data_IF_097570247520
#
_entry.id   IF_097570247520
#
_cell.length_a   1.000
_cell.length_b   1.000
_cell.length_c   1.000
_cell.angle_alpha   90.00
_cell.angle_beta   90.00
_cell.angle_gamma   90.00
#
_symmetry.space_group_name_H-M   'P 1'
#
loop_
_entity.id
_entity.type
_entity.pdbx_description
1 polymer ?
#
# COMPACT_ATOMS: atom_id res chain seq x y z
N UNK A 1 -24.62 44.13 29.91
CA UNK A 1 -25.11 42.56 29.04
C UNK A 1 -24.08 41.58 29.05
N UNK A 2 -24.26 40.52 29.50
CA UNK A 2 -23.54 38.95 30.31
C UNK A 2 -23.25 38.32 29.17
N UNK A 3 -22.25 38.23 28.79
CA UNK A 3 -21.47 37.34 27.72
C UNK A 3 -21.39 35.98 28.79
N UNK A 4 -21.97 34.82 28.55
CA UNK A 4 -21.73 33.44 28.92
C UNK A 4 -21.39 33.00 27.53
N UNK A 5 -20.10 32.08 27.77
CA UNK A 5 -19.77 30.38 27.06
C UNK A 5 -18.68 30.40 26.07
N UNK A 6 -17.84 29.96 27.01
CA UNK A 6 -16.59 29.35 25.77
C UNK A 6 -16.68 27.89 26.94
N UNK A 7 -17.03 27.10 26.29
CA UNK A 7 -16.60 25.54 27.35
C UNK A 7 -15.58 24.91 26.06
N UNK A 8 -14.74 24.99 26.47
CA UNK A 8 -13.71 24.49 26.23
C UNK A 8 -13.45 22.88 26.27
N UNK A 9 -14.46 22.33 25.15
CA UNK A 9 -14.55 20.36 24.93
C UNK A 9 -13.39 20.33 24.72
N UNK A 10 -12.62 19.27 25.55
CA UNK A 10 -11.15 18.60 25.04
C UNK A 10 -11.38 17.08 24.82
N UNK A 11 -12.40 16.97 24.06
CA UNK A 11 -12.09 15.04 23.76
C UNK A 11 -11.49 14.45 24.06
N UNK A 12 -11.21 13.85 25.01
CA UNK A 12 -10.37 12.79 25.39
C UNK A 12 -10.55 11.58 25.37
N UNK A 13 -9.86 11.76 24.24
CA UNK A 13 -10.18 10.01 23.19
C UNK A 13 -8.99 8.74 24.04
N UNK A 14 -9.62 8.68 25.12
CA UNK A 14 -9.12 7.17 25.80
C UNK A 14 -9.13 6.19 25.05
N UNK A 15 -8.50 5.69 24.00
CA UNK A 15 -7.68 4.39 23.59
C UNK A 15 -7.89 3.36 24.41
N UNK A 16 -9.01 2.85 24.95
CA UNK A 16 -8.98 1.47 25.86
C UNK A 16 -8.03 0.78 24.68
N UNK A 17 -6.26 0.32 24.70
CA UNK A 17 -5.94 -0.31 24.31
C UNK A 17 -6.18 -1.98 25.35
N UNK A 18 -7.36 -2.24 24.66
CA UNK A 18 -7.33 -3.72 25.20
C UNK A 18 -6.07 -4.52 24.31
N UNK A 19 -5.32 -5.33 25.01
CA UNK A 19 -4.69 -6.40 24.37
C UNK A 19 -4.89 -7.15 23.38
N UNK A 20 -5.38 -6.46 22.28
CA UNK A 20 -5.55 -8.10 21.12
C UNK A 20 -4.57 -9.01 20.82
N UNK A 21 -5.03 -9.88 21.57
CA UNK A 21 -4.14 -11.18 21.16
C UNK A 21 -4.05 -10.85 19.15
N UNK A 22 -2.76 -11.00 18.98
CA UNK A 22 -2.32 -10.92 17.41
C UNK A 22 -3.07 -11.92 17.05
N UNK A 23 -4.45 -11.05 15.74
CA UNK A 23 -5.32 -11.90 15.42
C UNK A 23 -4.54 -12.68 14.18
N UNK A 24 -4.22 -13.95 13.99
CA UNK A 24 -3.55 -14.41 12.67
C UNK A 24 -4.34 -14.05 11.38
N UNK A 25 -2.86 -14.30 10.93
CA UNK A 25 -3.13 -13.72 9.41
C UNK A 25 -5.12 -14.52 8.65
N UNK A 26 -5.44 -13.29 7.92
CA UNK A 26 -6.59 -13.73 7.30
C UNK A 26 -6.45 -14.22 6.10
N UNK A 27 -7.49 -14.54 5.30
CA UNK A 27 -7.44 -14.84 3.62
C UNK A 27 -8.98 -14.02 3.00
N UNK A 28 -8.64 -13.27 1.86
CA UNK A 28 -9.84 -12.23 1.49
C UNK A 28 -9.98 -12.64 -0.13
N UNK A 29 -11.40 -12.87 -0.64
CA UNK A 29 -11.61 -13.25 -1.69
C UNK A 29 -12.58 -12.44 -3.12
N UNK A 30 -12.17 -12.25 -4.16
CA UNK A 30 -12.78 -11.92 -4.96
C UNK A 30 -12.96 -13.19 -6.57
N UNK A 31 -14.86 -13.43 -6.65
CA UNK A 31 -14.50 -14.19 -8.19
C UNK A 31 -13.63 -15.48 -8.05
N UNK A 32 -12.57 -15.37 -8.76
CA UNK A 32 -11.62 -16.84 -9.04
C UNK A 32 -9.99 -16.80 -8.08
N UNK A 33 -9.96 -15.40 -7.44
CA UNK A 33 -8.85 -14.66 -6.52
C UNK A 33 -8.81 -14.49 -5.41
N UNK A 34 -8.23 -15.01 -4.44
CA UNK A 34 -7.60 -14.74 -2.87
C UNK A 34 -6.58 -14.16 -2.74
N UNK A 35 -6.39 -13.58 -1.54
CA UNK A 35 -5.19 -13.07 -1.01
C UNK A 35 -5.08 -13.09 0.85
N UNK A 36 -3.74 -13.65 0.91
CA UNK A 36 -3.97 -13.95 2.25
C UNK A 36 -3.46 -12.18 2.82
N UNK A 37 -3.71 -11.89 3.92
CA UNK A 37 -3.71 -10.29 4.54
C UNK A 37 -2.96 -11.08 5.79
N UNK A 38 -1.81 -10.46 6.65
CA UNK A 38 -1.52 -10.83 7.92
C UNK A 38 -1.58 -9.49 8.95
N UNK A 39 -1.44 -9.98 10.25
CA UNK A 39 -1.27 -8.86 11.22
C UNK A 39 -0.52 -7.43 11.15
N UNK A 40 0.48 -7.33 10.13
CA UNK A 40 1.51 -6.55 10.38
C UNK A 40 1.31 -5.79 8.67
N UNK A 41 0.39 -6.66 7.98
CA UNK A 41 -0.29 -5.81 6.88
C UNK A 41 0.34 -6.21 5.49
N UNK A 42 1.18 -7.15 5.40
CA UNK A 42 1.86 -7.86 4.50
C UNK A 42 1.16 -8.69 3.54
N UNK A 43 1.04 -9.38 2.62
CA UNK A 43 0.25 -10.21 1.77
C UNK A 43 0.69 -11.39 1.34
N UNK A 44 0.71 -11.74 2.63
CA UNK A 44 1.05 -13.33 3.20
C UNK A 44 -0.34 -13.53 4.58
N UNK A 45 -0.41 -15.20 4.18
CA UNK A 45 -1.08 -15.91 5.04
C UNK A 45 -0.23 -17.47 5.13
N UNK A 46 0.07 -17.22 5.99
CA UNK A 46 0.84 -19.15 5.93
C UNK A 46 0.20 -19.50 7.77
N UNK A 47 -0.20 -21.20 7.21
CA UNK A 47 -0.38 -21.76 8.30
C UNK A 47 0.79 -22.16 8.99
N UNK A 48 0.49 -23.04 10.02
CA UNK A 48 1.49 -23.50 11.26
C UNK A 48 2.60 -24.21 10.61
N UNK A 49 3.75 -23.48 10.70
CA UNK A 49 5.27 -23.64 10.38
C UNK A 49 5.86 -23.27 8.88
N UNK A 50 4.76 -22.51 8.04
CA UNK A 50 5.53 -22.18 6.81
C UNK A 50 5.29 -23.00 5.25
N UNK A 51 4.81 -23.52 5.72
CA UNK A 51 4.92 -24.15 4.30
C UNK A 51 3.57 -24.47 3.31
N UNK A 52 2.30 -24.17 4.04
CA UNK A 52 1.37 -24.25 3.11
C UNK A 52 0.58 -22.41 3.54
N UNK A 53 0.08 -21.60 2.16
CA UNK A 53 -0.29 -20.42 2.35
C UNK A 53 -1.17 -19.84 1.55
N UNK A 54 -1.45 -18.64 1.41
CA UNK A 54 -1.99 -17.86 0.39
C UNK A 54 -1.74 -16.54 0.70
N UNK A 55 -0.64 -16.54 -0.82
CA UNK A 55 0.22 -15.16 -1.62
C UNK A 55 -1.11 -14.37 -1.74
N UNK A 56 -0.81 -13.92 -3.17
CA UNK A 56 -1.61 -13.74 -4.27
C UNK A 56 -2.26 -14.41 -5.05
N UNK A 57 -3.58 -15.37 -5.28
CA UNK A 57 -4.20 -16.79 -5.32
C UNK A 57 -4.82 -16.15 -6.84
N UNK A 58 -4.70 -17.01 -7.77
CA UNK A 58 -5.64 -17.32 -8.61
C UNK A 58 -6.38 -18.62 -8.21
N UNK A 59 -7.77 -19.22 -8.22
CA UNK A 59 -8.14 -20.34 -7.71
C UNK A 59 -8.09 -21.33 -8.56
N UNK A 60 -8.19 -20.80 -10.11
CA UNK A 60 -9.04 -22.10 -11.30
C UNK A 60 -7.75 -22.65 -11.77
N UNK A 61 -6.64 -22.02 -11.41
CA UNK A 61 -4.65 -23.11 -11.64
C UNK A 61 -3.94 -23.21 -10.60
N UNK A 62 -4.29 -22.36 -9.27
CA UNK A 62 -3.34 -22.57 -7.88
C UNK A 62 -2.07 -21.36 -8.17
N UNK A 63 -1.88 -21.00 -9.21
CA UNK A 63 -0.94 -20.21 -9.24
C UNK A 63 -0.88 -18.89 -8.00
N UNK A 64 0.15 -18.89 -7.84
CA UNK A 64 -0.28 -17.61 -6.61
C UNK A 64 1.67 -16.98 -6.45
N UNK A 65 1.53 -15.48 -6.97
CA UNK A 65 2.96 -14.38 -7.31
C UNK A 65 3.61 -14.24 -6.49
N UNK A 66 2.85 -14.31 -4.85
CA UNK A 66 3.71 -13.75 -3.76
C UNK A 66 4.49 -15.03 -3.18
N UNK A 67 3.15 -16.30 -2.79
CA UNK A 67 3.78 -17.20 -1.85
C UNK A 67 4.91 -18.43 -2.72
N UNK A 68 4.74 -18.35 -3.75
CA UNK A 68 5.80 -19.72 -4.53
C UNK A 68 7.04 -19.34 -4.27
N UNK A 69 8.16 -19.95 -4.91
CA UNK A 69 9.35 -19.72 -4.89
C UNK A 69 10.10 -19.37 -3.01
N UNK A 70 10.32 -18.23 -2.70
CA UNK A 70 10.57 -18.18 -1.34
C UNK A 70 9.52 -16.78 -0.85
N UNK A 71 8.40 -17.07 0.29
CA UNK A 71 7.28 -16.28 0.04
C UNK A 71 8.13 -14.73 0.82
N UNK A 72 7.92 -13.48 -0.44
CA UNK A 72 8.40 -12.10 -0.02
C UNK A 72 7.67 -11.34 -0.71
N UNK A 73 6.54 -10.33 0.70
CA UNK A 73 6.08 -9.13 0.50
C UNK A 73 6.89 -8.59 2.06
N UNK A 74 7.14 -7.32 1.77
CA UNK A 74 7.47 -6.13 2.69
C UNK A 74 7.50 -4.77 2.35
N UNK A 75 7.15 -4.13 3.64
CA UNK A 75 7.23 -2.91 3.20
C UNK A 75 7.89 -2.21 4.48
N UNK A 76 8.13 -0.86 4.67
CA UNK A 76 8.89 0.32 5.57
C UNK A 76 7.80 1.02 5.49
N UNK A 77 8.14 2.08 6.74
CA UNK A 77 7.93 2.93 6.93
C UNK A 77 9.14 3.66 7.52
N UNK A 78 9.48 5.09 7.38
CA UNK A 78 10.92 5.83 8.07
C UNK A 78 10.65 5.92 9.23
N UNK A 79 11.54 6.32 10.58
CA UNK A 79 11.92 6.88 11.36
C UNK A 79 12.26 7.68 11.78
N UNK A 80 11.91 8.80 13.00
CA UNK A 80 12.76 10.03 13.36
C UNK A 80 14.11 9.40 13.15
N UNK A 81 14.52 7.98 14.34
CA UNK A 81 15.54 7.85 14.50
C UNK A 81 15.91 6.45 14.31
N UNK A 82 14.99 5.23 13.60
CA UNK A 82 14.88 4.07 12.75
C UNK A 82 13.88 3.76 12.32
N UNK A 83 14.05 2.96 11.32
CA UNK A 83 12.75 2.85 10.18
C UNK A 83 11.82 1.40 11.02
N UNK A 84 10.36 1.34 10.59
CA UNK A 84 9.90 0.09 10.71
C UNK A 84 9.94 -0.42 9.62
N UNK A 85 10.08 -1.71 9.24
CA UNK A 85 9.55 -2.61 8.42
C UNK A 85 9.24 -4.21 8.74
N UNK A 86 8.80 -4.81 8.03
CA UNK A 86 8.60 -6.00 7.84
C UNK A 86 8.85 -6.52 6.58
N UNK A 87 9.06 -7.71 6.63
CA UNK A 87 9.09 -9.01 6.02
C UNK A 87 8.69 -10.15 5.84
N UNK A 88 8.84 -11.73 5.21
CA UNK A 88 7.99 -12.65 5.88
C UNK A 88 9.08 -13.36 6.67
N UNK A 89 10.19 -12.75 6.82
CA UNK A 89 11.26 -13.44 8.14
C UNK A 89 11.26 -12.23 8.99
N UNK A 90 11.37 -11.42 9.32
CA UNK A 90 11.35 -10.70 10.67
C UNK A 90 10.52 -9.16 10.54
N UNK A 91 10.01 -8.61 11.23
CA UNK A 91 9.28 -7.24 11.59
C UNK A 91 10.49 -6.74 12.87
N UNK A 92 11.13 -5.06 12.44
CA UNK A 92 11.73 -4.40 12.97
C UNK A 92 10.76 -3.30 13.21
N UNK A 93 10.99 -2.88 14.39
CA UNK A 93 10.23 -1.48 14.85
C UNK A 93 8.73 -1.96 14.83
N UNK A 94 8.22 -2.68 13.94
CA UNK A 94 6.56 -2.73 13.87
C UNK A 94 5.74 -3.37 15.20
N UNK A 95 4.76 -3.02 15.60
CA UNK A 95 4.08 -3.22 16.67
C UNK A 95 2.64 -3.47 15.72
N UNK A 96 2.37 -4.65 15.78
CA UNK A 96 1.27 -4.89 15.29
C UNK A 96 0.04 -4.61 16.19
N UNK A 97 -1.05 -3.67 16.07
CA UNK A 97 -2.17 -3.32 16.87
C UNK A 97 -3.82 -3.88 16.67
N UNK A 98 -3.91 -4.12 15.80
CA UNK A 98 -5.51 -4.81 15.25
C UNK A 98 -4.91 -5.46 13.65
N UNK A 99 -5.88 -6.95 13.55
CA UNK A 99 -6.56 -6.96 12.12
C UNK A 99 -7.64 -7.38 12.17
N UNK A 100 -8.66 -6.93 11.56
CA UNK A 100 -9.96 -6.85 11.76
C UNK A 100 -10.33 -7.59 9.86
N UNK A 101 -11.26 -7.79 9.38
CA UNK A 101 -11.41 -8.80 8.08
C UNK A 101 -13.25 -9.12 7.79
N UNK A 102 -13.23 -8.82 6.80
CA UNK A 102 -14.65 -9.44 6.35
C UNK A 102 -14.24 -10.84 5.53
N UNK A 103 -14.97 -11.72 4.40
CA UNK A 103 -14.59 -12.03 3.40
C UNK A 103 -14.25 -11.81 2.31
N UNK A 104 -14.34 -10.73 2.35
CA UNK A 104 -13.91 -9.77 1.04
C UNK A 104 -13.17 -8.51 1.48
N UNK A 105 -12.83 -8.27 2.24
CA UNK A 105 -12.04 -6.80 3.05
C UNK A 105 -10.92 -7.13 4.26
N UNK A 106 -10.02 -6.52 4.46
CA UNK A 106 -8.98 -6.71 5.47
C UNK A 106 -8.94 -5.11 6.29
N UNK A 107 -8.44 -5.20 7.07
CA UNK A 107 -7.97 -3.92 7.80
C UNK A 107 -7.23 -3.96 8.82
N UNK A 108 -5.88 -4.02 8.61
CA UNK A 108 -4.50 -3.87 9.38
C UNK A 108 -4.02 -2.58 9.88
N UNK A 109 -3.62 -2.73 11.02
CA UNK A 109 -2.80 -1.66 11.78
C UNK A 109 -2.02 -1.76 12.51
N UNK A 110 -1.24 -1.19 12.23
CA UNK A 110 0.47 -1.40 12.36
C UNK A 110 1.09 0.01 12.92
N UNK A 111 1.87 0.09 14.39
CA UNK A 111 2.43 1.10 14.52
C UNK A 111 4.06 0.91 15.05
N UNK A 112 4.66 1.88 14.32
CA UNK A 112 6.13 2.10 14.74
C UNK A 112 6.54 3.23 16.09
N UNK A 113 7.54 3.46 16.12
CA UNK A 113 7.84 4.66 17.33
C UNK A 113 7.20 6.19 16.80
N UNK A 114 7.27 6.18 15.36
CA UNK A 114 6.97 7.34 15.35
C UNK A 114 5.56 7.68 13.93
N UNK A 115 5.01 6.55 13.83
CA UNK A 115 3.73 6.59 12.73
C UNK A 115 2.81 5.57 13.12
N UNK A 116 1.45 5.84 12.57
CA UNK A 116 0.56 5.14 13.14
C UNK A 116 0.07 4.96 11.54
N UNK A 117 -0.44 3.33 10.88
CA UNK A 117 -0.14 3.22 9.37
C UNK A 117 -1.59 1.94 9.49
N UNK A 118 -2.19 2.52 8.82
CA UNK A 118 -3.65 1.33 8.89
C UNK A 118 -3.28 1.79 7.09
N UNK A 119 -3.84 0.14 6.94
CA UNK A 119 -3.65 -0.62 5.41
C UNK A 119 -4.72 -1.26 5.38
N UNK A 120 -6.15 -0.70 4.79
CA UNK A 120 -7.49 -1.03 3.84
C UNK A 120 -7.07 -2.17 2.97
N UNK A 121 -7.31 -3.18 2.86
CA UNK A 121 -7.28 -4.36 1.20
C UNK A 121 -8.79 -4.44 0.92
N UNK A 122 -9.06 -4.06 -0.26
CA UNK A 122 -10.58 -4.49 -0.94
C UNK A 122 -9.71 -4.71 -2.38
N UNK A 123 -10.80 -5.78 -3.42
CA UNK A 123 -10.73 -5.99 -4.36
C UNK A 123 -11.33 -4.79 -5.06
N UNK A 124 -10.98 -4.05 -6.61
CA UNK A 124 -11.64 -2.82 -6.78
C UNK A 124 -12.02 -3.56 -8.56
N UNK A 125 -11.29 -5.35 -9.04
CA UNK A 125 -11.87 -5.56 -9.67
C UNK A 125 -11.46 -7.39 -9.18
N UNK A 126 -12.14 -8.40 -9.51
CA UNK A 126 -11.41 -9.73 -9.32
C UNK A 126 -10.30 -9.79 -9.11
N UNK A 127 -9.46 -9.49 -10.15
CA UNK A 127 -8.23 -9.92 -9.91
C UNK A 127 -7.21 -8.33 -9.41
N UNK A 128 -7.62 -7.34 -9.11
CA UNK A 128 -6.87 -6.22 -8.59
C UNK A 128 -7.04 -5.54 -7.30
N UNK A 129 -6.26 -5.98 -6.36
CA UNK A 129 -6.26 -5.55 -4.88
C UNK A 129 -5.93 -4.03 -4.95
N UNK A 130 -6.64 -3.38 -4.08
CA UNK A 130 -6.46 -1.83 -3.50
C UNK A 130 -6.11 -1.84 -2.20
N UNK A 131 -4.81 -1.55 -1.78
CA UNK A 131 -4.34 -1.59 -0.63
C UNK A 131 -4.46 0.24 -0.10
N UNK A 132 -5.31 0.89 0.45
CA UNK A 132 -5.28 1.80 0.88
C UNK A 132 -5.21 2.26 2.15
N UNK A 133 -3.72 3.51 2.38
CA UNK A 133 -2.85 3.57 3.16
C UNK A 133 -3.38 5.04 3.71
N UNK A 134 -3.29 4.44 4.89
CA UNK A 134 -3.71 5.88 5.89
C UNK A 134 -2.23 5.84 7.11
N UNK A 135 -1.49 7.11 6.84
CA UNK A 135 -0.17 7.34 7.47
C UNK A 135 -0.39 8.47 8.14
N UNK A 136 -0.48 8.23 9.65
CA UNK A 136 -0.42 9.26 10.65
C UNK A 136 0.80 9.69 11.01
N UNK A 137 1.46 10.50 11.41
CA UNK A 137 2.59 11.35 11.98
C UNK A 137 2.08 10.80 13.88
N UNK A 138 2.32 10.18 14.64
CA UNK A 138 2.00 10.04 16.31
C UNK A 138 3.45 10.45 16.69
N UNK A 139 4.30 11.02 16.48
CA UNK A 139 5.36 11.49 17.04
C UNK A 139 4.83 12.74 17.40
N UNK A 140 5.65 14.23 18.43
CA UNK A 140 5.86 14.95 19.04
C UNK A 140 6.36 16.18 18.02
N UNK A 141 6.60 15.97 16.88
CA UNK A 141 7.09 16.90 15.92
C UNK A 141 6.92 16.54 14.61
N UNK A 142 7.21 17.28 13.86
CA UNK A 142 7.43 17.34 12.15
C UNK A 142 8.43 16.45 12.00
N UNK A 143 7.58 15.72 10.90
CA UNK A 143 8.60 14.26 10.66
C UNK A 143 8.26 13.94 8.81
N UNK A 144 9.23 14.15 7.92
CA UNK A 144 9.45 13.23 6.81
C UNK A 144 8.71 12.04 6.42
N UNK A 145 7.81 11.84 5.55
CA UNK A 145 7.05 10.52 5.56
C UNK A 145 7.90 10.10 4.29
N UNK A 146 8.37 8.85 4.24
CA UNK A 146 8.84 7.31 3.12
C UNK A 146 7.99 6.65 3.26
N UNK A 147 7.39 5.83 2.81
CA UNK A 147 6.38 4.28 2.55
C UNK A 147 7.28 4.12 1.50
N UNK A 148 7.35 2.33 1.75
CA UNK A 148 8.17 1.64 0.93
C UNK A 148 7.23 0.24 0.73
N UNK A 149 7.37 -0.16 -0.25
CA UNK A 149 6.93 -1.54 -0.16
C UNK A 149 7.54 -2.58 -1.41
N UNK A 150 8.31 -3.33 -1.22
CA UNK A 150 8.53 -4.83 -1.83
C UNK A 150 7.70 -6.08 -1.77
N UNK A 151 7.70 -6.66 -3.31
CA UNK A 151 7.05 -7.99 -3.41
C UNK A 151 8.22 -8.82 -4.41
N UNK A 152 8.76 -10.15 -4.02
CA UNK A 152 9.07 -10.67 -4.81
C UNK A 152 7.41 -11.48 -5.34
N UNK A 153 7.93 -10.96 -7.15
CA UNK A 153 6.53 -11.54 -7.73
C UNK A 153 6.75 -12.78 -8.71
N UNK A 154 6.92 -13.50 -7.95
CA UNK A 154 7.35 -15.40 -8.31
C UNK A 154 5.90 -15.64 -9.74
N UNK A 155 5.87 -14.96 -10.56
CA UNK A 155 5.02 -15.31 -11.97
C UNK A 155 5.26 -16.25 -12.64
N UNK A 156 7.03 -17.17 -12.84
CA UNK A 156 7.10 -18.20 -13.16
C UNK A 156 8.42 -18.78 -12.07
N UNK A 157 7.79 -19.53 -10.96
CA UNK A 157 9.00 -19.87 -9.80
C UNK A 157 10.12 -21.09 -10.24
N UNK A 158 9.74 -21.32 -11.62
CA UNK A 158 11.15 -22.43 -11.81
C UNK A 158 11.89 -21.88 -13.44
N UNK A 159 11.45 -20.48 -13.50
CA UNK A 159 12.62 -19.70 -14.80
C UNK A 159 12.30 -18.57 -14.34
N UNK A 160 13.18 -17.66 -15.41
CA UNK A 160 13.26 -16.35 -15.66
C UNK A 160 12.07 -15.37 -16.15
N UNK A 161 12.18 -14.57 -15.04
CA UNK A 161 10.96 -13.68 -15.28
C UNK A 161 11.27 -12.11 -15.57
N UNK A 162 10.49 -11.75 -16.58
CA UNK A 162 10.56 -10.09 -17.11
C UNK A 162 9.57 -9.21 -16.42
N UNK A 163 10.42 -7.90 -16.08
CA UNK A 163 9.65 -6.95 -15.68
C UNK A 163 9.51 -5.78 -16.94
N UNK A 164 8.44 -5.39 -16.79
CA UNK A 164 7.95 -4.37 -17.75
C UNK A 164 7.34 -2.98 -16.67
N UNK A 165 7.53 -2.06 -17.60
CA UNK A 165 7.31 -0.66 -17.22
C UNK A 165 6.69 -0.19 -17.83
N UNK A 166 5.61 -0.55 -18.66
CA UNK A 166 4.81 -0.42 -19.86
C UNK A 166 4.73 1.52 -19.66
N UNK A 167 4.77 2.51 -19.14
CA UNK A 167 4.38 3.86 -18.80
C UNK A 167 5.25 4.84 -18.44
N UNK A 168 6.58 4.67 -17.98
CA UNK A 168 7.07 5.28 -17.19
C UNK A 168 7.21 5.63 -15.81
N UNK A 169 7.99 5.93 -14.83
CA UNK A 169 7.60 6.31 -13.36
C UNK A 169 7.50 7.53 -13.30
N UNK A 170 6.94 8.09 -12.50
CA UNK A 170 6.90 9.11 -11.64
C UNK A 170 6.97 9.10 -10.05
N UNK A 171 7.07 7.76 -9.73
CA UNK A 171 7.60 7.31 -8.12
C UNK A 171 9.06 6.53 -8.67
N UNK A 172 9.69 6.54 -7.30
CA UNK A 172 10.90 5.44 -7.22
C UNK A 172 10.32 4.04 -7.16
N UNK A 173 11.01 3.60 -8.13
CA UNK A 173 10.65 1.94 -7.97
C UNK A 173 11.99 1.26 -8.20
N UNK A 174 11.98 -0.61 -7.93
CA UNK A 174 12.81 -1.06 -8.59
C UNK A 174 11.83 -2.13 -8.96
N UNK A 175 12.80 -3.14 -9.89
CA UNK A 175 12.29 -4.25 -10.32
C UNK A 175 13.31 -6.00 -9.75
N UNK A 176 13.62 -5.13 -8.28
CA UNK A 176 13.96 -6.30 -7.57
C UNK A 176 13.19 -6.69 -6.40
N UNK A 177 12.23 -7.00 -6.27
CA UNK A 177 11.76 -7.61 -4.83
C UNK A 177 12.23 -7.81 -3.69
N UNK A 178 13.87 -8.33 -3.95
CA UNK A 178 14.23 -9.12 -2.25
C UNK A 178 15.38 -7.77 -1.95
N UNK A 179 14.85 -6.50 -2.27
CA UNK A 179 15.68 -5.31 -1.60
C UNK A 179 15.27 -5.32 -0.21
N UNK A 180 16.39 -4.64 0.62
CA UNK A 180 15.52 -4.28 1.75
C UNK A 180 14.76 -3.45 2.07
N UNK A 181 13.28 -3.87 2.86
CA UNK A 181 12.39 -2.95 3.55
C UNK A 181 12.58 -2.01 3.88
N UNK A 182 13.87 -1.60 4.55
CA UNK A 182 13.67 -0.61 5.24
C UNK A 182 14.18 0.63 4.07
N UNK A 183 13.60 1.87 4.54
CA UNK A 183 13.83 2.89 4.04
C UNK A 183 14.49 3.92 3.82
N UNK A 184 16.04 3.70 5.02
CA UNK A 184 17.45 4.07 4.79
C UNK A 184 18.55 3.69 4.02
N UNK A 185 17.75 2.42 3.25
CA UNK A 185 18.62 2.10 2.57
C UNK A 185 18.26 2.31 0.84
N UNK A 186 19.41 2.52 0.25
CA UNK A 186 18.83 2.05 -1.28
C UNK A 186 18.97 1.00 -1.44
N UNK A 187 17.94 0.85 -2.65
CA UNK A 187 17.42 -0.54 -3.31
C UNK A 187 19.05 -0.59 -4.53
N UNK A 188 19.45 -1.84 -4.67
CA UNK A 188 20.47 -2.74 -5.31
C UNK A 188 20.28 -1.91 -6.84
N UNK A 189 19.25 -2.10 -7.18
CA UNK A 189 18.56 -2.21 -8.48
C UNK A 189 17.57 -1.19 -8.87
N UNK A 190 17.84 0.26 -8.34
CA UNK A 190 16.96 1.52 -8.63
C UNK A 190 16.53 1.79 -9.96
N UNK A 191 15.21 1.70 -10.55
CA UNK A 191 14.69 2.63 -12.05
C UNK A 191 15.63 2.15 -12.89
N UNK A 192 15.04 0.86 -13.75
CA UNK A 192 15.45 0.80 -14.81
C UNK A 192 14.35 0.64 -15.83
N UNK A 193 14.47 1.70 -16.51
CA UNK A 193 13.04 1.76 -17.87
C UNK A 193 13.10 0.66 -18.73
N UNK A 194 13.50 -0.30 -18.98
CA UNK A 194 13.67 -1.27 -19.55
C UNK A 194 15.07 -2.57 -19.31
N UNK A 195 14.68 -3.05 -17.59
CA UNK A 195 15.32 -4.04 -17.13
C UNK A 195 14.80 -5.10 -17.39
N UNK A 196 14.60 -5.38 -19.07
CA UNK A 196 14.10 -6.88 -19.22
C UNK A 196 15.30 -7.81 -18.70
N UNK A 197 15.87 -8.03 -17.32
CA UNK A 197 16.78 -8.83 -16.94
C UNK A 197 15.77 -10.37 -16.63
N UNK A 198 16.28 -11.30 -17.25
CA UNK A 198 16.36 -12.65 -17.23
C UNK A 198 17.21 -12.96 -15.86
N UNK A 199 16.03 -12.82 -14.50
CA UNK A 199 16.11 -12.99 -13.42
C UNK A 199 14.90 -13.26 -12.45
N UNK A 200 14.93 -14.24 -11.48
CA UNK A 200 14.15 -14.05 -10.40
C UNK A 200 13.81 -12.48 -10.00
N UNK A 201 12.27 -12.09 -10.10
CA UNK A 201 12.20 -10.64 -10.37
C UNK A 201 10.90 -10.20 -9.43
N UNK A 202 10.95 -9.14 -8.78
CA UNK A 202 9.89 -8.37 -8.28
C UNK A 202 9.54 -6.74 -8.51
N UNK A 203 9.31 -6.44 -7.75
CA UNK A 203 8.47 -5.16 -7.71
C UNK A 203 8.22 -4.39 -6.59
N UNK A 204 8.82 -2.69 -6.73
CA UNK A 204 8.94 -2.01 -5.24
C UNK A 204 8.64 -0.70 -6.02
N UNK A 205 7.89 -0.32 -4.86
CA UNK A 205 7.63 1.36 -5.21
C UNK A 205 7.73 1.72 -3.39
N UNK A 206 8.03 3.03 -3.71
CA UNK A 206 8.47 4.35 -2.85
C UNK A 206 8.03 5.30 -2.52
N UNK A 207 7.28 5.81 -2.07
CA UNK A 207 6.17 6.97 -1.71
C UNK A 207 6.77 7.75 -1.07
N UNK A 208 7.32 9.05 -1.24
CA UNK A 208 7.75 10.22 -0.57
C UNK A 208 6.58 10.91 -0.20
N UNK A 209 6.25 10.96 1.25
CA UNK A 209 4.54 11.87 1.14
C UNK A 209 5.04 13.08 1.76
N UNK A 210 6.00 13.71 1.63
CA UNK A 210 6.51 15.37 2.43
C UNK A 210 6.35 14.99 3.95
N UNK A 211 6.43 16.43 4.57
CA UNK A 211 6.73 16.53 5.78
C UNK A 211 5.23 16.36 6.56
N UNK A 212 4.85 15.49 7.43
CA UNK A 212 4.04 15.48 8.28
C UNK A 212 3.80 16.15 9.44
N UNK A 213 3.18 17.15 9.74
CA UNK A 213 3.08 17.53 11.26
C UNK A 213 2.58 16.83 12.51
N UNK A 214 3.04 16.90 13.26
CA UNK A 214 2.38 15.92 14.22
C UNK A 214 0.95 15.77 14.69
N UNK A 215 0.15 14.62 14.69
CA UNK A 215 -1.01 14.24 14.32
C UNK A 215 -1.77 14.69 12.68
N UNK A 216 -0.42 14.65 12.22
CA UNK A 216 -1.38 14.78 10.63
C UNK A 216 -1.23 13.55 9.97
N UNK A 217 -2.33 13.53 9.10
CA UNK A 217 -2.78 11.95 8.49
C UNK A 217 -2.44 12.15 7.03
N UNK A 218 -1.73 11.32 6.40
CA UNK A 218 -1.74 11.64 4.26
C UNK A 218 -2.25 9.96 4.36
N UNK A 219 -2.44 10.48 2.98
CA UNK A 219 -3.52 8.95 2.37
C UNK A 219 -2.98 8.96 0.74
N UNK A 220 -2.77 8.00 0.91
CA UNK A 220 -2.35 7.02 -0.63
C UNK A 220 -2.87 6.02 -0.74
N UNK A 221 -3.60 5.19 -2.09
CA UNK A 221 -3.38 3.77 -2.75
C UNK A 221 -2.44 3.12 -3.44
N UNK A 222 -2.42 2.12 -3.52
CA UNK A 222 -1.53 1.57 -4.27
C UNK A 222 -2.17 -0.51 -4.60
N UNK A 223 -1.92 -0.30 -5.63
CA UNK A 223 -2.52 -1.91 -6.03
C UNK A 223 -1.74 -2.98 -6.23
N UNK A 224 -1.81 -4.28 -6.44
CA UNK A 224 -1.30 -5.14 -7.01
C UNK A 224 -2.41 -5.77 -7.64
N UNK A 225 -1.93 -6.43 -8.88
CA UNK A 225 -2.76 -6.82 -10.14
C UNK A 225 -1.85 -8.29 -10.41
N UNK A 226 -3.16 -9.55 -10.49
CA UNK A 226 -2.53 -10.37 -11.22
C UNK A 226 -3.22 -11.17 -12.35
N UNK A 227 -2.72 -11.48 -13.45
CA UNK A 227 -3.34 -11.54 -14.82
C UNK A 227 -2.96 -12.75 -15.58
N UNK A 228 -3.42 -13.18 -16.76
CA UNK A 228 -2.85 -13.40 -18.17
C UNK A 228 -2.44 -12.59 -18.70
N UNK A 229 -1.01 -12.32 -19.47
CA UNK A 229 -0.07 -11.10 -20.38
C UNK A 229 0.07 -10.15 -19.49
N UNK A 230 1.08 -9.37 -20.21
CA UNK A 230 1.22 -7.99 -19.31
C UNK A 230 0.54 -6.56 -19.58
N UNK A 231 -0.19 -6.42 -21.20
CA UNK A 231 -0.59 -5.34 -21.60
C UNK A 231 -2.00 -5.46 -21.30
N UNK A 232 -2.56 -6.37 -21.07
CA UNK A 232 -3.97 -6.54 -20.49
C UNK A 232 -4.18 -6.57 -18.97
N UNK A 233 -3.25 -6.94 -18.12
CA UNK A 233 -2.86 -6.68 -16.68
C UNK A 233 -2.92 -5.15 -16.42
N UNK A 234 -1.84 -4.96 -17.36
CA UNK A 234 -1.62 -3.11 -17.24
C UNK A 234 -2.63 -2.19 -17.28
N UNK A 235 -3.62 -2.50 -18.24
CA UNK A 235 -4.30 -1.97 -19.15
C UNK A 235 -5.90 -2.09 -17.74
N UNK A 236 -5.83 -3.28 -17.00
CA UNK A 236 -6.99 -3.70 -15.94
C UNK A 236 -6.52 -2.33 -14.99
N UNK A 237 -5.05 -2.35 -14.60
CA UNK A 237 -4.41 -1.50 -13.32
C UNK A 237 -4.66 0.04 -13.64
N UNK A 238 -4.81 0.54 -14.72
CA UNK A 238 -4.89 1.66 -15.14
C UNK A 238 -6.44 2.19 -15.28
N UNK A 239 -7.45 1.08 -15.68
CA UNK A 239 -9.02 1.60 -15.11
C UNK A 239 -9.00 1.65 -14.01
N UNK A 240 -8.17 0.99 -12.67
CA UNK A 240 -8.53 0.73 -11.13
C UNK A 240 -7.74 1.84 -10.96
N UNK A 241 -7.04 3.22 -11.92
CA UNK A 241 -6.46 4.28 -11.05
C UNK A 241 -5.19 4.24 -10.45
N UNK A 242 -4.46 3.06 -10.84
CA UNK A 242 -3.07 3.05 -11.04
C UNK A 242 -2.07 4.04 -12.15
N UNK A 243 -0.89 4.26 -11.51
CA UNK A 243 0.20 4.46 -12.45
C UNK A 243 1.42 4.23 -11.57
N UNK A 244 2.34 4.29 -12.23
CA UNK A 244 3.68 4.02 -12.55
C UNK A 244 3.72 2.23 -12.11
N UNK A 245 2.95 1.70 -12.89
CA UNK A 245 2.69 0.48 -12.93
C UNK A 245 4.30 -0.53 -13.52
N UNK A 246 4.71 -1.02 -12.44
CA UNK A 246 5.44 -2.57 -12.54
C UNK A 246 4.55 -3.76 -13.02
N UNK A 247 4.75 -4.38 -14.28
CA UNK A 247 4.61 -5.51 -14.35
C UNK A 247 5.41 -6.51 -14.34
N UNK A 248 5.28 -7.64 -13.58
CA UNK A 248 6.16 -9.32 -13.73
C UNK A 248 5.49 -10.29 -14.35
N UNK A 249 6.34 -10.80 -15.59
CA UNK A 249 5.64 -11.91 -16.41
C UNK A 249 6.62 -13.03 -16.56
N UNK A 250 6.55 -14.07 -16.67
CA UNK A 250 6.77 -15.58 -16.40
C UNK A 250 7.12 -15.63 -17.97
N UNK A 251 8.14 -16.51 -18.16
CA UNK A 251 8.29 -16.68 -19.92
C UNK A 251 7.52 -17.17 -20.72
N UNK A 252 6.45 -17.74 -20.23
CA UNK A 252 5.25 -18.29 -21.03
C UNK A 252 4.06 -17.38 -20.97
N UNK A 253 4.11 -16.27 -20.11
CA UNK A 253 3.42 -15.55 -20.32
C UNK A 253 1.81 -15.32 -19.77
N UNK A 254 1.71 -16.66 -19.26
CA UNK A 254 0.57 -17.38 -18.63
C UNK A 254 0.44 -16.74 -17.37
N UNK A 255 1.16 -16.06 -16.22
CA UNK A 255 0.84 -15.58 -15.07
C UNK A 255 1.81 -14.20 -15.05
N UNK A 256 1.35 -13.28 -15.38
CA UNK A 256 1.68 -11.69 -14.30
C UNK A 256 1.14 -11.40 -13.50
N UNK A 257 2.13 -10.63 -12.67
CA UNK A 257 1.99 -9.93 -11.43
C UNK A 257 2.46 -8.76 -11.72
N UNK A 258 1.69 -7.47 -11.02
CA UNK A 258 1.83 -6.02 -11.23
C UNK A 258 1.76 -5.54 -9.65
N UNK A 259 2.51 -4.18 -9.86
CA UNK A 259 2.67 -3.27 -8.67
C UNK A 259 2.03 -1.65 -8.90
N UNK A 260 1.30 -1.21 -8.54
CA UNK A 260 1.24 0.37 -9.33
C UNK A 260 0.71 1.24 -7.66
N UNK A 261 1.15 2.49 -7.76
CA UNK A 261 0.69 3.55 -7.39
C UNK A 261 -0.10 4.56 -7.52
N UNK A 262 -1.50 4.40 -6.92
CA UNK A 262 -2.41 5.29 -7.67
C UNK A 262 -1.18 7.21 -7.56
N UNK A 263 -1.71 7.47 -8.53
CA UNK A 263 -1.46 9.04 -8.32
C UNK A 263 -2.93 10.07 -8.27
N UNK A 264 -3.63 10.87 -7.09
CA UNK A 264 -4.18 11.47 -6.81
C UNK A 264 -4.67 12.34 -7.82
N UNK A 265 -5.78 11.76 -8.70
CA UNK A 265 -6.49 12.32 -10.00
C UNK A 265 -6.64 14.00 -10.28
N UNK A 266 -6.35 14.04 -11.17
CA UNK A 266 -6.57 15.63 -11.47
C UNK A 266 -7.84 16.52 -10.85
N UNK A 267 -8.97 15.30 -10.89
CA UNK A 267 -10.31 15.42 -10.41
C UNK A 267 -9.99 15.90 -9.26
N UNK A 268 -9.59 15.45 -7.98
CA UNK A 268 -9.73 15.76 -6.46
C UNK A 268 -8.88 17.40 -6.65
N UNK A 269 -7.75 17.81 -7.39
CA UNK A 269 -7.61 18.99 -7.38
C UNK A 269 -8.66 19.83 -7.96
N UNK A 270 -9.18 19.57 -8.96
CA UNK A 270 -10.40 20.43 -9.60
C UNK A 270 -11.74 20.50 -8.73
N UNK A 271 -11.60 19.74 -7.68
CA UNK A 271 -12.51 19.46 -6.82
C UNK A 271 -12.37 20.14 -5.27
N UNK A 272 -11.39 20.26 -5.08
CA UNK A 272 -10.86 21.00 -4.41
C UNK A 272 -10.55 22.32 -4.89
N UNK A 273 -10.00 22.97 -5.88
CA UNK A 273 -9.96 24.49 -6.69
C UNK A 273 -11.91 24.44 -6.89
N UNK A 274 -12.28 24.13 -7.20
CA UNK A 274 -13.96 24.42 -7.07
C UNK A 274 -14.72 24.47 -5.92
N UNK A 275 -14.41 23.96 -5.17
CA UNK A 275 -14.38 24.03 -3.53
C UNK A 275 -13.89 25.42 -3.13
N UNK A 276 -12.88 25.79 -3.74
CA UNK A 276 -12.07 27.08 -3.03
C UNK A 276 -13.12 28.65 -3.63
N UNK A 277 -13.29 28.56 -4.77
CA UNK A 277 -14.18 29.16 -5.52
C UNK A 277 -15.98 29.35 -5.31
N UNK A 278 -16.11 28.13 -4.79
CA UNK A 278 -17.95 27.99 -4.28
C UNK A 278 -17.53 28.84 -2.89
N UNK A 279 -16.43 28.47 -2.25
CA UNK A 279 -16.54 29.57 -0.88
C UNK A 279 -16.35 30.75 -0.94
N UNK A 280 -15.45 31.50 -1.82
CA UNK A 280 -14.82 33.02 -2.32
C UNK A 280 -16.48 33.52 -3.08
N UNK A 281 -17.00 33.11 -3.91
CA UNK A 281 -18.27 33.02 -4.44
C UNK A 281 -19.11 33.85 -3.12
N UNK A 282 -19.57 33.02 -2.10
CA UNK A 282 -20.55 32.47 -1.24
C UNK A 282 -20.37 34.07 0.28
N UNK A 283 -18.62 34.35 -0.02
CA UNK A 283 -17.95 35.28 0.79
C UNK A 283 -18.20 36.56 0.46
N UNK A 284 -18.02 36.47 -0.94
CA UNK A 284 -18.37 37.96 -1.83
C UNK A 284 -19.82 38.39 -2.22
N UNK A 285 -20.73 37.31 -1.87
CA UNK A 285 -22.19 37.59 -2.04
C UNK A 285 -22.63 38.09 -1.01
N UNK A 286 -22.23 37.60 0.18
CA UNK A 286 -22.90 38.37 1.76
C UNK A 286 -22.79 39.83 1.70
N UNK A 287 -21.11 39.88 1.33
CA UNK A 287 -20.34 41.20 1.47
C UNK A 287 -21.29 42.16 0.84
N UNK A 288 -21.94 41.94 -0.43
CA UNK A 288 -22.42 42.74 -1.52
C UNK A 288 -24.31 42.52 -0.59
N UNK A 289 -24.39 41.77 -0.18
CA UNK A 289 -25.46 41.77 0.00
C UNK A 289 -25.90 42.82 1.61
N UNK A 290 -25.11 43.06 2.48
CA UNK A 290 -24.37 43.76 3.76
C UNK A 290 -24.00 45.16 3.11
N UNK A 291 -23.47 45.56 2.14
CA UNK A 291 -23.32 46.83 1.46
C UNK A 291 -24.85 47.71 0.80
#
# INVERSE_FOLDING_TARGET
MTFKGLVAGAALAALMSAAAGSAGAVVITSGGYSVGVNEYGQLLHTTDGGSTGVGFRRESDGADVIFSGGVRDSWGVNGAYADGYGDSQANDGLLSASLTSTASTALSTVTTADFSVVQSFSFVADNILAINVSLTNISGGDLAAIFQRLADFDADPNSDETVIDPFGNTAENTTFGFDDASTLNAWSFPLCSLCSGQYDAGAGLRANLGTLAAGQTTYFTYYYGMGAGSDELAAQMQTAGAKDILVVTGVDGTVSAAMGLAVPEPATWAMMILGFFGLGSMIRRRNAALA
#
